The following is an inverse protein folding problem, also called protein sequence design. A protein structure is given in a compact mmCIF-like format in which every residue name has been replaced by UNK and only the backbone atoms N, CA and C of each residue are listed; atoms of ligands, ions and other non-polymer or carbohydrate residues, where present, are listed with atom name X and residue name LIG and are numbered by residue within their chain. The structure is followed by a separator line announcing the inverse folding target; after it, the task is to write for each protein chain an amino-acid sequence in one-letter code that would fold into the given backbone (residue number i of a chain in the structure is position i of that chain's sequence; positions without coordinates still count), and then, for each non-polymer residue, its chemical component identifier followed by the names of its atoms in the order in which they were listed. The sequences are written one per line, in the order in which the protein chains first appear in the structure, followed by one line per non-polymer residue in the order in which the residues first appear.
data_IF_193959521119
#
_entry.id   IF_193959521119
#
_cell.length_a   1.000
_cell.length_b   1.000
_cell.length_c   1.000
_cell.angle_alpha   90.00
_cell.angle_beta   90.00
_cell.angle_gamma   90.00
#
_symmetry.space_group_name_H-M   'P 1'
#
loop_
_entity.id
_entity.type
_entity.pdbx_description
1 polymer ?
#
# COMPACT_ATOMS: atom_id res chain seq x y z
N UNK A 1 8.56 13.61 -17.54
CA UNK A 1 9.58 12.51 -17.79
C UNK A 1 8.48 11.20 -16.51
N UNK A 2 9.46 10.09 -16.34
CA UNK A 2 8.65 9.32 -15.60
C UNK A 2 8.85 9.55 -13.92
N UNK A 3 7.78 8.88 -13.39
CA UNK A 3 8.01 9.34 -11.63
C UNK A 3 9.23 8.11 -11.16
N UNK A 4 9.74 8.42 -10.29
CA UNK A 4 11.09 7.61 -9.69
C UNK A 4 10.12 7.23 -8.36
N UNK A 5 10.57 5.24 -8.24
CA UNK A 5 9.81 4.93 -7.27
C UNK A 5 11.41 4.35 -6.18
N UNK A 6 11.42 5.03 -4.71
CA UNK A 6 12.91 4.44 -4.26
C UNK A 6 12.03 3.86 -3.38
N UNK A 7 12.84 2.79 -2.67
CA UNK A 7 12.78 1.43 -1.97
C UNK A 7 13.95 2.07 -0.69
N UNK A 8 13.70 2.59 0.21
CA UNK A 8 14.54 3.49 0.84
C UNK A 8 15.12 2.24 2.12
N UNK A 9 14.60 0.78 2.58
CA UNK A 9 14.49 0.40 3.63
C UNK A 9 16.16 -0.13 3.52
N UNK A 10 16.16 0.36 4.82
CA UNK A 10 18.10 -0.72 5.28
C UNK A 10 19.22 -0.63 4.12
N UNK A 11 19.27 0.16 3.43
CA UNK A 11 20.37 0.34 2.51
C UNK A 11 21.06 1.91 2.60
N UNK A 12 22.15 1.62 2.72
CA UNK A 12 23.24 2.49 1.99
C UNK A 12 23.12 3.62 1.90
N UNK A 13 22.02 4.60 2.18
CA UNK A 13 21.16 5.60 2.25
C UNK A 13 21.43 5.92 3.76
N UNK A 14 22.45 7.83 4.18
CA UNK A 14 22.74 8.19 5.03
C UNK A 14 21.58 8.62 5.93
N UNK A 15 20.35 9.07 5.25
CA UNK A 15 19.24 9.47 6.18
C UNK A 15 17.99 9.71 5.04
N UNK A 16 17.21 8.80 5.46
CA UNK A 16 14.80 9.21 4.82
C UNK A 16 14.97 10.51 4.28
N UNK A 17 15.59 11.48 5.29
CA UNK A 17 15.33 13.28 5.35
C UNK A 17 16.18 13.91 3.81
N UNK A 18 17.66 12.87 3.57
CA UNK A 18 18.46 13.28 2.65
C UNK A 18 17.71 12.71 0.96
N UNK A 19 16.92 11.42 1.06
CA UNK A 19 15.90 10.40 0.42
C UNK A 19 14.90 11.64 0.09
N UNK A 20 14.29 11.85 0.87
CA UNK A 20 13.15 12.69 0.82
C UNK A 20 13.12 14.29 0.15
N UNK A 21 14.64 14.70 0.68
CA UNK A 21 14.50 16.51 0.12
C UNK A 21 14.94 16.49 -1.34
N UNK A 22 15.55 14.98 -1.90
CA UNK A 22 15.55 14.83 -3.96
C UNK A 22 14.22 14.55 -4.30
N UNK A 23 13.40 14.11 -3.75
CA UNK A 23 12.12 13.06 -4.66
C UNK A 23 11.33 14.80 -4.58
N UNK A 24 10.51 14.61 -5.97
CA UNK A 24 9.46 15.37 -6.35
C UNK A 24 8.40 15.39 -6.41
N UNK A 25 7.01 15.90 -6.75
CA UNK A 25 6.49 15.88 -7.25
C UNK A 25 6.38 14.91 -7.94
N UNK A 26 4.72 13.69 -7.68
CA UNK A 26 4.43 12.56 -8.73
C UNK A 26 5.83 11.29 -8.55
N UNK A 27 6.68 11.20 -7.67
CA UNK A 27 8.13 10.58 -7.25
C UNK A 27 7.36 9.89 -6.00
N UNK A 28 7.69 8.58 -5.76
CA UNK A 28 7.17 7.55 -5.03
C UNK A 28 8.71 6.71 -3.88
N UNK A 29 7.77 7.22 -2.52
CA UNK A 29 8.53 6.23 -2.02
C UNK A 29 7.73 5.21 -1.40
N UNK A 30 8.29 4.18 -1.58
CA UNK A 30 7.60 2.85 -1.39
C UNK A 30 8.03 1.94 0.32
N UNK A 31 7.32 1.31 0.78
CA UNK A 31 7.76 0.92 2.04
C UNK A 31 7.63 1.60 3.10
N UNK A 32 7.26 2.66 3.09
CA UNK A 32 6.23 3.82 3.60
C UNK A 32 6.45 3.35 5.45
N UNK A 33 5.91 2.32 5.78
CA UNK A 33 5.21 2.07 6.82
C UNK A 33 6.04 0.86 7.73
N UNK A 34 7.47 0.72 7.54
CA UNK A 34 8.62 0.00 8.01
C UNK A 34 8.61 -0.13 9.43
N UNK A 35 9.29 -0.87 10.18
CA UNK A 35 9.51 -0.69 11.46
C UNK A 35 10.95 -1.08 11.77
N UNK A 36 11.81 -0.96 10.53
CA UNK A 36 13.11 -0.42 10.61
C UNK A 36 13.64 0.47 10.91
N UNK A 37 14.84 0.90 11.69
CA UNK A 37 15.55 2.29 11.93
C UNK A 37 15.30 3.29 10.55
N UNK A 38 15.48 4.63 10.81
CA UNK A 38 15.36 5.16 9.29
C UNK A 38 14.25 5.34 8.78
N UNK A 39 12.97 4.99 9.32
CA UNK A 39 11.37 5.11 8.88
C UNK A 39 11.10 6.35 8.85
N UNK A 40 9.89 6.60 8.77
CA UNK A 40 8.65 7.70 8.18
C UNK A 40 8.79 8.11 9.83
N UNK A 41 8.67 7.87 10.97
CA UNK A 41 8.76 8.31 12.28
C UNK A 41 10.57 8.28 13.00
N UNK A 42 9.99 9.36 14.08
CA UNK A 42 11.57 9.51 14.76
C UNK A 42 11.74 8.95 15.96
N UNK A 43 13.04 9.12 16.63
CA UNK A 43 12.61 7.98 18.08
C UNK A 43 11.68 8.64 18.84
N UNK A 44 10.88 9.52 18.68
CA UNK A 44 10.23 10.17 19.84
C UNK A 44 8.66 9.43 19.29
N UNK A 45 8.38 8.83 17.98
CA UNK A 45 7.23 8.07 17.41
C UNK A 45 6.37 9.27 16.76
N UNK A 46 6.92 10.48 16.30
CA UNK A 46 6.75 11.85 15.97
C UNK A 46 6.58 11.32 14.08
N UNK A 47 5.98 11.65 13.07
CA UNK A 47 6.43 11.63 11.60
C UNK A 47 7.20 13.05 12.21
N UNK A 48 8.22 12.85 11.03
CA UNK A 48 9.65 13.76 10.74
C UNK A 48 8.35 14.54 9.93
N UNK A 49 9.34 16.12 9.96
CA UNK A 49 8.99 17.25 9.20
C UNK A 49 9.72 16.97 7.74
N UNK A 50 10.29 16.17 7.43
CA UNK A 50 10.94 15.98 6.13
C UNK A 50 9.65 15.41 5.31
N UNK A 51 8.80 14.12 5.88
CA UNK A 51 7.90 13.66 5.71
C UNK A 51 6.88 14.71 5.58
N UNK A 52 6.32 15.09 6.27
CA UNK A 52 5.47 16.62 6.02
C UNK A 52 5.87 16.99 4.59
N UNK A 53 6.85 17.34 5.09
CA UNK A 53 6.86 18.46 3.49
C UNK A 53 7.17 17.62 2.44
N UNK A 54 7.59 16.42 1.94
CA UNK A 54 7.39 15.94 0.90
C UNK A 54 6.19 15.43 0.71
N UNK A 55 5.08 15.08 1.30
CA UNK A 55 3.91 15.02 1.02
C UNK A 55 3.48 16.67 0.39
N UNK A 56 3.63 17.53 1.06
CA UNK A 56 2.82 19.00 0.92
C UNK A 56 3.84 19.24 -0.76
N UNK A 57 5.03 19.06 -1.03
CA UNK A 57 5.58 18.42 -2.73
C UNK A 57 5.06 17.59 -3.76
N UNK A 58 4.09 17.05 -3.24
CA UNK A 58 3.45 15.75 -4.24
C UNK A 58 4.16 15.01 -4.20
N UNK A 59 5.10 14.55 -3.32
CA UNK A 59 5.88 13.21 -3.15
C UNK A 59 4.82 11.50 -2.39
N UNK A 60 4.86 10.64 -3.58
CA UNK A 60 3.44 10.01 -3.20
C UNK A 60 4.12 8.63 -2.15
N UNK A 61 3.22 8.53 -1.42
CA UNK A 61 4.13 7.28 0.11
C UNK A 61 2.95 6.04 -0.30
N UNK A 62 3.97 4.61 -0.56
CA UNK A 62 3.36 3.98 -1.11
C UNK A 62 3.30 2.97 0.44
N UNK A 63 2.59 2.13 0.49
CA UNK A 63 2.85 1.01 1.47
C UNK A 63 3.65 -0.02 1.14
N UNK A 64 3.45 -0.87 0.10
CA UNK A 64 4.90 -1.77 -0.17
C UNK A 64 4.90 -2.76 0.90
N UNK A 65 3.96 -3.31 1.16
CA UNK A 65 3.46 -4.74 2.68
C UNK A 65 4.86 -5.30 2.44
N UNK A 66 5.50 -6.19 1.24
CA UNK A 66 6.55 -6.89 1.69
C UNK A 66 6.42 -7.99 2.73
N UNK A 67 7.74 -8.61 3.04
CA UNK A 67 7.65 -9.44 4.04
C UNK A 67 8.17 -8.89 5.05
N UNK A 68 8.96 -7.78 5.17
CA UNK A 68 9.54 -6.70 6.45
C UNK A 68 9.10 -5.57 6.64
N UNK A 69 8.18 -5.07 5.54
CA UNK A 69 8.01 -3.56 5.50
C UNK A 69 6.37 -2.67 5.97
N UNK A 70 6.00 -3.39 6.92
CA UNK A 70 4.70 -3.53 7.31
C UNK A 70 4.44 -3.36 8.65
N UNK A 71 4.43 -2.10 10.17
CA UNK A 71 4.21 -2.36 10.48
C UNK A 71 2.97 -1.72 11.35
N UNK A 72 2.26 -2.99 12.25
CA UNK A 72 1.09 -2.07 12.90
C UNK A 72 1.54 -0.85 13.41
N UNK A 73 2.51 -0.28 13.97
CA UNK A 73 2.54 0.37 15.10
C UNK A 73 2.91 1.73 14.49
N UNK A 74 3.72 1.32 13.80
CA UNK A 74 4.03 2.57 12.84
C UNK A 74 2.55 3.45 12.13
N UNK A 75 1.77 2.08 11.42
CA UNK A 75 0.96 2.82 10.75
C UNK A 75 0.05 3.40 11.09
N UNK A 76 -0.29 2.87 12.19
CA UNK A 76 -1.49 3.42 13.22
C UNK A 76 -1.17 4.89 14.03
N UNK A 77 0.39 4.69 14.37
CA UNK A 77 0.99 6.37 14.88
C UNK A 77 1.31 7.12 13.40
N UNK A 78 1.18 6.70 12.18
CA UNK A 78 1.41 7.79 11.40
C UNK A 78 -0.07 8.49 10.91
N UNK A 79 -1.29 7.73 11.25
CA UNK A 79 -2.62 7.77 10.75
C UNK A 79 -3.26 8.94 11.91
N UNK A 80 -2.85 8.20 13.27
CA UNK A 80 -3.13 9.40 14.15
C UNK A 80 -2.25 10.39 14.00
N UNK A 81 -1.36 11.11 13.16
CA UNK A 81 -0.79 12.03 13.21
C UNK A 81 -1.22 12.72 11.51
N UNK A 82 -2.47 12.19 10.77
CA UNK A 82 -2.63 12.47 9.59
C UNK A 82 -1.92 12.41 8.74
N UNK A 83 -0.72 11.28 8.26
CA UNK A 83 -0.36 10.71 7.21
C UNK A 83 -0.75 9.62 6.63
N UNK A 84 -1.43 9.59 5.65
CA UNK A 84 -2.30 8.47 4.78
C UNK A 84 -1.00 7.85 3.99
N UNK A 85 -1.10 6.69 3.59
CA UNK A 85 -0.11 6.04 2.02
C UNK A 85 -1.33 7.10 0.74
N UNK A 86 -0.40 7.24 -0.39
CA UNK A 86 -1.34 7.11 -1.14
C UNK A 86 -1.74 6.42 -2.05
N UNK A 87 -0.91 5.36 -1.85
CA UNK A 87 -1.30 4.40 -3.18
C UNK A 87 -1.01 2.71 -1.58
N UNK A 88 -1.75 1.51 -2.62
CA UNK A 88 -1.19 0.45 -1.44
C UNK A 88 -1.03 -0.72 -2.11
N UNK A 89 0.56 -1.12 -2.34
CA UNK A 89 0.89 -1.94 -3.11
C UNK A 89 1.11 -3.50 -1.77
N UNK A 90 1.46 -4.37 -2.83
CA UNK A 90 1.49 -5.50 -2.39
C UNK A 90 2.94 -6.35 -1.74
N UNK A 91 4.09 -5.56 -2.78
CA UNK A 91 5.26 -6.14 -2.81
C UNK A 91 4.93 -8.02 -2.64
N UNK A 92 4.40 -8.66 -3.48
CA UNK A 92 4.08 -10.10 -3.33
C UNK A 92 5.25 -10.24 -3.69
N UNK A 93 5.79 -11.44 -3.39
CA UNK A 93 7.00 -12.33 -3.92
C UNK A 93 7.24 -13.80 -3.02
N UNK A 94 7.39 -15.08 -3.37
CA UNK A 94 7.85 -15.96 -2.93
C UNK A 94 8.16 -16.57 -1.62
N UNK A 95 8.58 -15.47 -0.81
CA UNK A 95 8.27 -15.46 0.79
C UNK A 95 7.12 -15.04 1.30
N UNK A 96 6.60 -14.40 0.83
CA UNK A 96 5.37 -13.48 1.43
C UNK A 96 4.31 -13.99 0.95
N UNK A 97 4.12 -14.60 0.09
CA UNK A 97 2.87 -15.35 -0.64
C UNK A 97 2.09 -16.48 0.54
N UNK A 98 2.58 -16.71 1.38
CA UNK A 98 1.73 -17.73 2.40
C UNK A 98 1.77 -17.04 4.04
N UNK A 99 2.32 -15.65 3.76
CA UNK A 99 2.38 -14.88 4.94
C UNK A 99 3.36 -14.20 5.05
N UNK A 100 3.29 -12.49 5.51
CA UNK A 100 2.35 -11.65 5.92
C UNK A 100 1.64 -11.18 5.03
N UNK A 101 1.69 -11.45 3.82
CA UNK A 101 1.08 -10.49 1.97
C UNK A 101 0.19 -11.34 2.07
N UNK A 102 0.25 -12.63 1.79
CA UNK A 102 -1.10 -13.89 0.98
C UNK A 102 -1.39 -13.15 -0.37
N UNK A 103 -1.85 -11.69 -0.65
CA UNK A 103 -2.64 -11.33 -1.61
C UNK A 103 -2.73 -9.69 -1.40
N UNK A 104 -2.71 -9.36 -2.60
CA UNK A 104 -3.42 -7.27 -2.55
C UNK A 104 -4.88 -7.25 -2.00
N UNK A 105 -5.42 -8.09 -1.45
CA UNK A 105 -7.31 -7.76 -0.92
C UNK A 105 -6.81 -8.39 0.27
N UNK A 106 -5.99 -9.06 0.82
CA UNK A 106 -5.19 -9.44 2.34
C UNK A 106 -4.70 -7.66 2.70
N UNK A 107 -4.05 -7.52 1.68
CA UNK A 107 -3.76 -5.93 2.35
C UNK A 107 -4.70 -4.88 2.38
N UNK A 108 -5.06 -4.90 1.40
CA UNK A 108 -6.89 -3.84 1.23
C UNK A 108 -7.52 -4.25 2.45
N UNK A 109 -7.71 -5.31 3.04
CA UNK A 109 -8.19 -5.67 4.52
C UNK A 109 -7.84 -5.12 6.05
N UNK A 110 -6.18 -5.06 5.43
CA UNK A 110 -5.64 -4.18 6.86
C UNK A 110 -6.15 -2.88 6.63
N UNK A 111 -6.33 -2.05 5.53
CA UNK A 111 -6.58 -1.00 5.92
C UNK A 111 -7.97 -0.84 6.10
N UNK A 112 -9.10 -1.71 5.85
CA UNK A 112 -10.43 -1.75 6.23
C UNK A 112 -10.49 -1.62 7.53
N UNK A 113 -9.24 -2.44 8.41
CA UNK A 113 -9.07 -2.55 9.72
C UNK A 113 -8.91 -1.44 10.29
N UNK A 114 -7.91 -0.25 9.75
CA UNK A 114 -7.23 0.31 10.22
C UNK A 114 -8.53 1.77 9.95
N UNK A 115 -9.76 1.83 9.54
CA UNK A 115 -10.88 2.57 9.86
C UNK A 115 -11.14 3.09 8.39
N UNK A 116 -9.81 3.28 6.77
CA UNK A 116 -10.76 3.56 5.56
C UNK A 116 -12.15 2.89 4.81
N UNK A 117 -12.34 3.91 4.20
CA UNK A 117 -13.65 2.66 3.45
C UNK A 117 -13.64 1.90 2.41
N UNK A 118 -13.97 1.06 2.01
CA UNK A 118 -13.76 0.81 0.94
C UNK A 118 -13.62 1.10 -0.33
N UNK A 119 -14.08 2.10 -0.83
CA UNK A 119 -14.36 3.04 -1.58
C UNK A 119 -12.61 3.76 -1.81
N UNK A 120 -12.04 3.96 -0.44
CA UNK A 120 -11.01 4.54 -0.30
C UNK A 120 -9.91 3.65 -0.56
N UNK A 121 -9.86 2.56 -0.03
CA UNK A 121 -8.99 1.46 0.07
C UNK A 121 -8.60 1.24 -1.63
N UNK A 122 -9.62 0.69 -2.19
CA UNK A 122 -10.13 0.33 -3.47
C UNK A 122 -9.28 1.45 -4.65
N UNK A 123 -9.55 2.95 -4.28
CA UNK A 123 -9.44 3.49 -5.26
C UNK A 123 -7.51 3.91 -4.92
N UNK A 124 -7.09 3.43 -3.39
CA UNK A 124 -5.64 3.55 -3.43
C UNK A 124 -4.85 2.46 -4.13
N UNK A 125 -5.65 1.21 -4.50
CA UNK A 125 -5.15 0.00 -5.19
C UNK A 125 -5.55 -0.31 -6.82
N UNK A 126 -6.09 1.19 -7.34
CA UNK A 126 -6.45 1.45 -8.55
C UNK A 126 -6.28 2.60 -9.32
N UNK A 127 -7.49 3.25 -9.10
CA UNK A 127 -7.28 4.36 -10.14
C UNK A 127 -6.42 5.45 -9.80
N UNK A 128 -5.75 5.30 -8.58
CA UNK A 128 -4.84 6.37 -8.06
C UNK A 128 -3.11 5.98 -8.01
N UNK A 129 -3.18 4.14 -7.90
CA UNK A 129 -1.73 4.25 -8.69
C UNK A 129 -2.00 4.18 -10.33
N UNK A 130 -2.99 4.03 -11.07
CA UNK A 130 -2.72 4.15 -12.17
C UNK A 130 -2.69 5.23 -12.69
N UNK A 131 -3.05 6.55 -12.09
CA UNK A 131 -2.97 7.79 -12.39
C UNK A 131 -1.11 7.93 -12.06
N UNK A 132 -0.32 7.54 -11.11
CA UNK A 132 0.56 7.65 -10.36
C UNK A 132 1.52 7.38 -11.58
N UNK A 133 1.46 6.18 -12.04
CA UNK A 133 2.32 5.69 -13.29
C UNK A 133 1.94 6.45 -14.76
N UNK A 134 1.07 7.14 -15.15
CA UNK A 134 0.41 7.52 -16.21
C UNK A 134 0.05 6.68 -17.23
N UNK A 135 -1.15 6.14 -16.34
CA UNK A 135 -1.80 4.71 -17.77
C UNK A 135 -3.26 4.74 -16.87
N UNK A 136 -3.77 5.74 -16.75
CA UNK A 136 -5.24 6.16 -15.65
C UNK A 136 -6.37 6.29 -17.14
N UNK A 137 -5.57 6.12 -18.39
CA UNK A 137 -6.52 6.39 -19.59
C UNK A 137 -6.16 4.89 -20.11
N UNK A 138 -5.49 4.12 -19.44
CA UNK A 138 -5.69 2.14 -20.14
C UNK A 138 -6.01 1.26 -18.82
N UNK A 139 -5.57 1.65 -17.45
CA UNK A 139 -5.92 0.54 -16.55
C UNK A 139 -6.22 1.35 -15.46
N UNK A 140 -6.84 0.93 -14.14
CA UNK A 140 -7.53 1.30 -13.44
C UNK A 140 -8.87 1.98 -12.65
N UNK A 141 -9.63 1.56 -14.38
CA UNK A 141 -10.94 2.51 -14.60
C UNK A 141 -11.89 1.05 -15.18
N UNK A 142 -13.12 0.79 -15.33
CA UNK A 142 -13.93 -0.16 -16.13
C UNK A 142 -14.56 0.56 -17.34
N UNK A 143 -13.31 1.84 -17.59
CA UNK A 143 -14.27 2.57 -18.90
C UNK A 143 -13.79 1.88 -20.08
N UNK A 144 -15.07 2.05 -20.49
CA UNK A 144 -14.81 1.47 -22.49
C UNK A 144 -13.68 2.22 -23.19
N UNK A 145 -12.58 1.07 -23.72
CA UNK A 145 -11.25 1.70 -24.29
C UNK A 145 -10.38 1.01 -23.14
N UNK A 146 -10.23 1.02 -22.25
CA UNK A 146 -9.58 0.28 -21.35
C UNK A 146 -9.16 -1.13 -21.15
N UNK A 147 -8.41 -1.53 -20.80
CA UNK A 147 -7.98 -3.04 -20.77
C UNK A 147 -8.82 -4.21 -19.79
N UNK A 148 -9.10 -5.17 -20.44
CA UNK A 148 -10.31 -5.92 -19.94
C UNK A 148 -10.03 -6.28 -18.65
N UNK A 149 -9.44 -5.96 -17.69
CA UNK A 149 -8.78 -6.25 -16.41
C UNK A 149 -9.76 -6.03 -14.99
N UNK A 150 -10.04 -6.94 -14.63
CA UNK A 150 -11.62 -6.95 -13.26
C UNK A 150 -11.07 -8.02 -12.38
N UNK A 151 -11.13 -7.06 -11.29
CA UNK A 151 -11.14 -8.96 -9.90
C UNK A 151 -12.73 -8.39 -9.11
N UNK A 152 -13.66 -9.25 -9.23
CA UNK A 152 -15.29 -9.86 -8.46
C UNK A 152 -14.43 -9.74 -7.12
N UNK A 153 -14.75 -9.18 -6.09
CA UNK A 153 -14.20 -8.83 -4.82
C UNK A 153 -15.34 -9.33 -3.95
N UNK A 154 -15.48 -10.23 -2.52
CA UNK A 154 -16.56 -10.27 -1.45
C UNK A 154 -16.35 -9.88 -0.24
N UNK A 155 -16.69 -9.17 0.15
CA UNK A 155 -16.54 -8.85 1.11
C UNK A 155 -17.05 -9.40 2.59
N UNK A 156 -16.48 -10.27 3.48
CA UNK A 156 -16.87 -11.17 4.07
C UNK A 156 -16.97 -10.48 5.70
N UNK A 157 -18.17 -10.85 6.55
CA UNK A 157 -18.21 -10.56 8.02
C UNK A 157 -17.71 -11.23 9.03
N UNK A 158 -16.46 -10.96 9.52
CA UNK A 158 -16.27 -12.58 10.72
C UNK A 158 -14.92 -12.09 11.78
N UNK A 159 -14.94 -12.86 12.42
CA UNK A 159 -13.01 -12.22 13.12
C UNK A 159 -12.15 -13.06 12.35
N UNK A 160 -11.27 -12.21 11.90
CA UNK A 160 -9.92 -12.63 11.08
C UNK A 160 -9.05 -12.00 11.58
N UNK A 161 -7.73 -12.76 11.41
CA UNK A 161 -6.27 -12.79 12.21
C UNK A 161 -5.61 -12.06 11.09
N UNK A 162 -5.23 -10.64 11.22
CA UNK A 162 -4.19 -10.20 9.93
C UNK A 162 -2.76 -9.78 11.11
N UNK A 163 -1.95 -10.23 10.07
CA UNK A 163 -0.25 -10.44 10.72
C UNK A 163 0.58 -9.41 10.03
N UNK A 164 0.92 -8.54 10.78
CA UNK A 164 2.67 -7.40 10.12
C UNK A 164 3.26 -8.46 9.74
N UNK A 165 4.15 -7.55 9.39
CA UNK A 165 6.05 -8.39 8.47
C UNK A 165 6.40 -8.91 10.19
N UNK A 166 6.37 -8.49 11.42
CA UNK A 166 7.12 -8.23 12.30
C UNK A 166 6.04 -9.48 13.62
N UNK A 167 5.25 -10.38 12.86
CA UNK A 167 3.89 -11.21 13.76
C UNK A 167 3.31 -10.54 14.31
N UNK A 168 3.05 -9.21 14.32
CA UNK A 168 2.27 -9.12 15.54
C UNK A 168 0.62 -8.69 14.49
N UNK A 169 -0.50 -9.29 15.52
CA UNK A 169 -1.27 -9.68 14.95
C UNK A 169 -2.81 -8.69 15.53
N UNK A 170 -3.36 -8.41 14.75
CA UNK A 170 -4.74 -7.67 14.58
C UNK A 170 -6.04 -8.55 14.37
N UNK A 171 -6.93 -8.04 15.14
CA UNK A 171 -8.65 -9.17 14.73
C UNK A 171 -9.33 -8.12 13.84
N UNK A 172 -9.32 -8.18 12.87
CA UNK A 172 -10.57 -7.02 11.52
C UNK A 172 -11.61 -8.22 12.03
N UNK A 173 -12.80 -7.21 11.63
CA UNK A 173 -14.17 -7.72 11.55
C UNK A 173 -14.61 -7.77 10.20
N UNK A 174 -14.00 -7.75 9.03
CA UNK A 174 -14.21 -7.84 7.84
C UNK A 174 -13.29 -8.62 6.95
N UNK A 175 -13.46 -9.14 5.87
CA UNK A 175 -12.37 -9.46 4.80
C UNK A 175 -12.30 -10.22 3.71
N UNK A 176 -11.91 -9.54 2.84
CA UNK A 176 -12.02 -9.00 1.47
C UNK A 176 -11.00 -10.17 0.74
N UNK A 177 -12.23 -10.73 0.12
CA UNK A 177 -11.51 -12.02 -0.76
C UNK A 177 -11.88 -11.99 -2.34
N UNK A 178 -10.95 -11.72 -3.45
CA UNK A 178 -11.16 -12.09 -4.47
C UNK A 178 -11.97 -13.60 -5.19
N UNK A 179 -12.83 -13.30 -6.08
CA UNK A 179 -14.15 -14.39 -6.04
C UNK A 179 -13.48 -14.97 -7.62
N UNK A 180 -13.49 -14.08 -8.45
CA UNK A 180 -13.06 -13.90 -10.02
C UNK A 180 -12.50 -12.88 -10.52
N UNK A 181 -10.91 -13.33 -11.25
CA UNK A 181 -9.91 -12.51 -11.76
C UNK A 181 -10.47 -12.36 -13.15
N UNK A 182 -10.45 -11.29 -13.98
CA UNK A 182 -10.44 -11.15 -15.27
C UNK A 182 -8.94 -10.20 -15.62
N UNK A 183 -8.47 -11.33 -16.83
CA UNK A 183 -7.53 -10.39 -17.50
C UNK A 183 -6.88 -10.33 -19.03
N UNK A 184 -7.27 -9.35 -19.44
CA UNK A 184 -7.32 -9.28 -20.92
C UNK A 184 -8.68 -9.66 -21.37
N UNK A 185 -9.71 -9.62 -20.51
CA UNK A 185 -10.75 -10.02 -20.95
C UNK A 185 -11.06 -11.23 -20.75
N UNK A 186 -10.12 -12.19 -19.92
CA UNK A 186 -10.71 -13.63 -19.95
C UNK A 186 -10.78 -14.25 -19.00
N UNK A 187 -11.71 -14.64 -18.33
CA UNK A 187 -11.15 -15.63 -17.33
C UNK A 187 -10.14 -16.30 -16.36
N UNK A 188 -9.92 -16.00 -15.07
CA UNK A 188 -8.91 -16.71 -14.31
C UNK A 188 -9.35 -17.43 -13.26
N UNK A 189 -9.56 -18.33 -12.78
CA UNK A 189 -9.48 -18.94 -11.69
C UNK A 189 -10.86 -18.61 -10.74
N UNK A 190 -12.12 -19.39 -10.55
CA UNK A 190 -13.28 -18.97 -9.52
C UNK A 190 -12.46 -19.73 -8.12
N UNK A 191 -11.94 -18.98 -7.03
CA UNK A 191 -11.96 -19.59 -6.03
C UNK A 191 -13.43 -19.84 -5.38
N UNK A 192 -13.75 -20.71 -5.52
CA UNK A 192 -15.11 -21.69 -4.37
C UNK A 192 -14.55 -21.46 -2.93
#
# INVERSE_FOLDING_TARGET
GLPIMIHPQDAWCDSLDDILSILKEGDILTHCFHGMPCGILDDGGNVRDSVHSAIDRGVIFDVGHGAGSFSWSVVESALEQNVQPQTISSDLHIYNVNGPVYDLANVITKFLHLGFSLDEALAKVTSIPAKTVLMDDQIGTLAVGAWGDAVLLELQEGKFELEDSSGEMRTATQNLIPVTVVKAGKIYGQTR
#
